data_IF_405396175426
#
_entry.id   IF_405396175426
#
_cell.length_a   1.000
_cell.length_b   1.000
_cell.length_c   1.000
_cell.angle_alpha   90.00
_cell.angle_beta   90.00
_cell.angle_gamma   90.00
#
_symmetry.space_group_name_H-M   'P 1'
#
loop_
_entity.id
_entity.type
_entity.pdbx_description
1 polymer ?
#
# COMPACT_ATOMS: atom_id res chain seq x y z
N UNK A 1 -7.70 14.61 12.57
CA UNK A 1 -7.25 13.08 12.84
C UNK A 1 -6.26 13.09 14.02
N UNK A 2 -6.59 11.60 14.93
CA UNK A 2 -5.82 11.01 15.79
C UNK A 2 -4.48 10.69 15.46
N UNK A 3 -3.40 10.93 16.20
CA UNK A 3 -2.18 10.31 15.96
C UNK A 3 -2.21 8.79 16.42
N UNK A 4 -1.54 7.97 15.35
CA UNK A 4 -1.45 6.55 15.63
C UNK A 4 -0.88 5.96 16.83
N UNK A 5 -1.79 5.13 17.78
CA UNK A 5 -0.81 4.62 19.28
C UNK A 5 0.22 4.12 19.00
N UNK A 6 0.88 3.62 20.38
CA UNK A 6 1.86 2.61 20.38
C UNK A 6 1.62 1.19 19.88
N UNK A 7 0.43 0.72 20.31
CA UNK A 7 -0.47 -0.56 19.87
C UNK A 7 -0.91 -0.43 18.58
N UNK A 8 -1.06 0.61 17.71
CA UNK A 8 -1.23 0.58 16.34
C UNK A 8 -0.20 0.82 15.71
N UNK A 9 1.18 0.85 16.02
CA UNK A 9 2.31 1.15 15.68
C UNK A 9 2.67 -0.50 15.58
N UNK A 10 2.89 -1.27 16.76
CA UNK A 10 3.17 -2.85 17.17
C UNK A 10 2.37 -3.73 16.46
N UNK A 11 1.02 -3.39 16.08
CA UNK A 11 0.16 -4.15 14.94
C UNK A 11 0.45 -3.84 13.80
N UNK A 12 0.78 -2.92 13.27
CA UNK A 12 1.61 -2.87 12.06
C UNK A 12 2.62 -2.91 11.30
N UNK A 13 3.71 -3.05 12.71
CA UNK A 13 4.90 -3.83 12.63
C UNK A 13 4.86 -5.20 12.49
N UNK A 14 3.89 -5.64 13.33
CA UNK A 14 3.72 -7.32 13.46
C UNK A 14 3.35 -7.75 11.69
N UNK A 15 2.33 -6.95 11.61
CA UNK A 15 1.91 -7.63 10.40
C UNK A 15 2.26 -7.09 8.91
N UNK A 16 3.46 -6.61 9.02
CA UNK A 16 3.93 -6.21 7.87
C UNK A 16 5.02 -7.17 7.60
N UNK A 17 5.72 -7.56 8.64
CA UNK A 17 6.45 -8.95 9.14
C UNK A 17 5.47 -9.96 8.75
N UNK A 18 4.67 -10.61 8.72
CA UNK A 18 3.71 -11.37 8.50
C UNK A 18 3.72 -10.85 6.83
N UNK A 19 3.30 -10.44 6.42
CA UNK A 19 3.29 -10.13 4.85
C UNK A 19 4.67 -10.07 4.11
N UNK A 20 5.83 -10.15 4.49
CA UNK A 20 7.19 -10.67 4.35
C UNK A 20 7.34 -11.82 3.97
N UNK A 21 7.26 -12.82 5.44
CA UNK A 21 6.99 -14.38 5.24
C UNK A 21 6.76 -15.09 3.91
N UNK A 22 5.70 -14.41 3.01
CA UNK A 22 5.31 -14.66 1.88
C UNK A 22 4.87 -13.91 0.82
N UNK A 23 5.95 -13.04 0.97
CA UNK A 23 6.05 -12.00 -0.05
C UNK A 23 5.35 -12.33 -1.49
N UNK A 24 5.74 -13.98 -2.24
CA UNK A 24 5.06 -13.92 -3.43
C UNK A 24 3.70 -14.09 -3.94
N UNK A 25 3.46 -14.69 -2.92
CA UNK A 25 1.98 -14.94 -2.57
C UNK A 25 1.31 -13.55 -2.07
N UNK A 26 1.35 -13.44 -0.88
CA UNK A 26 0.54 -11.81 -0.81
C UNK A 26 0.85 -10.75 -1.97
N UNK A 27 1.89 -10.63 -2.53
CA UNK A 27 1.64 -9.71 -3.94
C UNK A 27 1.01 -10.40 -5.00
N UNK A 28 0.73 -11.58 -5.34
CA UNK A 28 -0.27 -12.08 -6.15
C UNK A 28 -1.40 -11.65 -5.08
N UNK A 29 -1.92 -12.41 -4.45
CA UNK A 29 -3.27 -11.52 -3.71
C UNK A 29 -3.48 -10.16 -3.79
N UNK A 30 -2.56 -9.87 -3.49
CA UNK A 30 -2.93 -7.35 -3.53
C UNK A 30 -3.19 -7.44 -5.11
N UNK A 31 -2.10 -7.79 -6.00
CA UNK A 31 -2.53 -7.45 -7.73
C UNK A 31 -3.91 -8.45 -8.23
N UNK A 32 -3.99 -9.13 -7.57
CA UNK A 32 -5.65 -10.25 -8.00
C UNK A 32 -6.30 -9.37 -7.74
N UNK A 33 -6.69 -9.30 -6.89
CA UNK A 33 -7.53 -7.98 -5.48
C UNK A 33 -7.78 -7.06 -6.31
N UNK A 34 -6.66 -5.98 -7.24
CA UNK A 34 -6.74 -5.16 -7.26
C UNK A 34 -7.66 -5.23 -9.00
N UNK A 35 -7.00 -6.60 -9.51
CA UNK A 35 -7.59 -6.20 -10.91
C UNK A 35 -8.92 -7.02 -10.82
N UNK A 36 -9.53 -7.91 -9.79
CA UNK A 36 -10.94 -8.10 -9.88
C UNK A 36 -11.53 -7.00 -10.19
N UNK A 37 -11.26 -5.91 -9.42
CA UNK A 37 -12.43 -4.52 -9.45
C UNK A 37 -11.95 -3.18 -10.20
N UNK A 38 -10.89 -3.29 -11.22
CA UNK A 38 -10.06 -3.06 -11.73
C UNK A 38 -9.35 -3.34 -12.72
N UNK A 39 -9.93 -3.99 -13.76
CA UNK A 39 -9.13 -4.85 -15.29
C UNK A 39 -8.71 -4.03 -15.84
N UNK A 40 -8.98 -2.78 -15.90
CA UNK A 40 -8.03 -1.99 -16.79
C UNK A 40 -6.34 -1.58 -16.27
N UNK A 41 -6.47 -1.75 -14.55
CA UNK A 41 -5.30 -1.67 -14.32
C UNK A 41 -4.39 -2.51 -14.86
N UNK A 42 -4.05 -3.73 -15.39
CA UNK A 42 -3.46 -4.32 -15.97
C UNK A 42 -2.60 -3.71 -17.15
N UNK A 43 -3.39 -2.39 -17.80
CA UNK A 43 -2.92 -1.55 -18.78
C UNK A 43 -1.64 -0.69 -17.94
N UNK A 44 -1.29 -0.36 -16.93
CA UNK A 44 -0.81 0.41 -16.28
C UNK A 44 0.42 0.01 -15.78
N UNK A 45 0.71 -1.42 -15.87
CA UNK A 45 1.92 -1.83 -15.42
C UNK A 45 2.05 -2.69 -15.74
N UNK A 46 3.62 -2.71 -16.87
CA UNK A 46 3.90 -3.73 -17.70
C UNK A 46 4.38 -4.91 -17.06
N UNK A 47 4.46 -4.98 -15.33
CA UNK A 47 4.40 -6.41 -14.97
C UNK A 47 3.32 -7.20 -15.00
N UNK A 48 2.13 -6.63 -15.40
CA UNK A 48 0.58 -7.53 -15.29
C UNK A 48 0.07 -8.00 -17.02
N UNK A 49 1.20 -7.13 -17.84
CA UNK A 49 0.38 -7.66 -19.20
C UNK A 49 0.13 -8.94 -19.45
N UNK A 50 0.50 -9.69 -18.58
CA UNK A 50 0.54 -11.25 -18.76
C UNK A 50 -0.45 -11.97 -18.07
N UNK A 51 -1.10 -10.75 -17.00
CA UNK A 51 -1.72 -11.49 -15.85
C UNK A 51 -0.56 -11.26 -14.53
N UNK A 52 -1.31 -11.68 -13.57
CA UNK A 52 -0.98 -12.01 -11.85
C UNK A 52 0.39 -12.63 -11.98
N UNK A 53 1.54 -12.58 -11.92
CA UNK A 53 2.29 -13.77 -11.88
C UNK A 53 3.43 -13.55 -10.12
N UNK A 54 3.22 -14.69 -9.49
CA UNK A 54 3.60 -14.64 -7.72
C UNK A 54 5.42 -14.64 -8.13
N UNK A 55 6.05 -15.54 -8.98
CA UNK A 55 7.19 -15.12 -9.57
C UNK A 55 8.11 -13.97 -10.47
N UNK A 56 6.67 -13.78 -10.72
CA UNK A 56 7.08 -11.84 -11.65
C UNK A 56 8.34 -10.91 -10.15
N UNK A 57 9.63 -10.86 -10.50
CA UNK A 57 10.16 -9.87 -9.46
C UNK A 57 9.83 -8.74 -9.76
N UNK A 58 9.18 -8.00 -10.90
CA UNK A 58 8.77 -6.89 -10.75
C UNK A 58 7.04 -6.56 -9.85
N UNK A 59 6.56 -7.78 -9.90
CA UNK A 59 5.55 -7.17 -9.41
C UNK A 59 5.59 -7.55 -7.73
N UNK A 60 6.74 -8.62 -7.25
CA UNK A 60 7.13 -8.46 -5.97
C UNK A 60 7.53 -7.24 -5.15
N UNK A 61 8.81 -6.41 -5.76
CA UNK A 61 9.24 -5.47 -5.79
C UNK A 61 8.18 -4.08 -5.66
N UNK A 62 7.24 -4.40 -6.41
CA UNK A 62 6.17 -2.76 -6.36
C UNK A 62 4.88 -3.16 -5.28
N UNK A 63 5.07 -4.42 -4.56
CA UNK A 63 3.49 -4.64 -3.92
C UNK A 63 4.55 -4.65 -2.53
N UNK A 64 6.18 -4.85 -2.33
CA UNK A 64 6.64 -4.78 -1.11
C UNK A 64 7.29 -3.07 -1.00
N UNK A 65 7.47 -2.00 -2.12
CA UNK A 65 7.00 -1.08 -1.93
C UNK A 65 6.57 0.12 -1.41
N UNK A 66 4.98 -0.31 -1.83
CA UNK A 66 3.57 -0.15 -1.67
C UNK A 66 3.39 -0.21 -0.14
N UNK A 67 3.86 -0.91 0.32
CA UNK A 67 3.41 -1.53 1.65
C UNK A 67 4.63 -1.01 2.28
N UNK A 68 5.67 -1.35 2.19
CA UNK A 68 6.94 -0.49 2.68
C UNK A 68 6.22 0.74 3.26
N UNK A 69 6.21 1.29 2.09
CA UNK A 69 5.74 3.17 2.08
C UNK A 69 4.82 3.41 3.15
N UNK A 70 3.70 2.46 3.24
CA UNK A 70 2.14 2.84 4.16
C UNK A 70 2.81 2.23 5.56
N UNK A 71 3.53 1.10 5.62
CA UNK A 71 3.99 0.75 6.98
C UNK A 71 5.36 2.09 7.51
N UNK A 72 5.99 2.56 6.39
CA UNK A 72 6.86 3.68 7.11
C UNK A 72 5.93 4.84 7.43
N UNK A 73 4.55 5.14 6.71
CA UNK A 73 3.68 6.13 7.16
C UNK A 73 3.27 5.78 8.57
N UNK A 74 2.76 4.58 8.68
CA UNK A 74 2.33 4.96 10.27
C UNK A 74 3.37 4.41 10.81
N UNK A 75 4.76 4.45 10.85
CA UNK A 75 5.63 4.27 12.26
C UNK A 75 5.96 6.60 12.43
N UNK A 76 6.01 6.74 10.98
CA UNK A 76 6.15 8.42 11.30
C UNK A 76 5.25 9.08 11.76
N UNK A 77 3.68 8.66 11.27
CA UNK A 77 2.66 9.43 12.07
C UNK A 77 2.63 9.21 13.49
N UNK A 78 2.96 7.96 13.55
CA UNK A 78 2.81 7.56 15.51
C UNK A 78 3.94 8.89 16.10
N UNK A 79 5.43 8.84 15.58
CA UNK A 79 6.47 9.61 15.80
C UNK A 79 6.46 10.95 15.59
N UNK A 80 5.87 11.46 14.93
CA UNK A 80 6.52 12.91 14.82
C UNK A 80 4.87 13.06 14.15
N UNK A 81 4.07 12.69 14.10
CA UNK A 81 2.43 13.05 13.67
C UNK A 81 1.50 13.54 12.62
N UNK A 82 3.25 13.25 11.56
CA UNK A 82 3.17 13.97 10.09
C UNK A 82 4.48 12.85 9.01
N UNK A 83 4.09 12.43 7.53
CA UNK A 83 4.88 12.06 6.75
C UNK A 83 5.94 13.08 6.40
N UNK A 84 6.94 12.15 6.30
CA UNK A 84 7.77 13.08 5.68
C UNK A 84 8.39 12.03 4.68
N UNK A 85 8.28 12.19 3.34
CA UNK A 85 9.09 11.63 2.05
C UNK A 85 10.24 12.72 1.20
N UNK A 86 11.19 12.56 1.19
CA UNK A 86 12.45 13.15 0.16
C UNK A 86 11.51 13.55 -0.68
N UNK A 87 12.01 15.15 -0.99
CA UNK A 87 11.32 15.93 -2.31
C UNK A 87 11.73 15.25 -3.91
N UNK A 88 12.47 14.69 -3.66
CA UNK A 88 13.13 14.10 -5.12
C UNK A 88 11.86 12.71 -5.16
N UNK A 89 12.01 12.18 -3.96
CA UNK A 89 10.67 10.92 -4.20
C UNK A 89 9.45 10.99 -4.25
N UNK A 90 9.13 12.03 -3.37
CA UNK A 90 7.37 12.70 -3.56
C UNK A 90 6.99 13.43 -5.54
N UNK A 91 8.18 14.10 -5.71
CA UNK A 91 7.99 14.39 -6.82
C UNK A 91 8.15 13.73 -8.11
N UNK A 92 8.80 12.30 -8.14
CA UNK A 92 8.93 11.22 -8.92
C UNK A 92 7.70 10.63 -8.83
N UNK A 93 6.84 10.04 -7.63
CA UNK A 93 5.78 9.76 -6.91
C UNK A 93 4.71 10.31 -8.04
N UNK A 94 4.47 11.47 -7.40
CA UNK A 94 3.73 12.39 -8.27
C UNK A 94 3.56 12.47 -9.36
N UNK A 95 4.66 12.54 -10.22
CA UNK A 95 5.09 12.40 -11.65
C UNK A 95 4.23 11.19 -12.45
N UNK A 96 4.98 10.28 -11.67
CA UNK A 96 4.52 8.57 -12.27
C UNK A 96 3.12 8.33 -12.25
N UNK A 97 2.20 8.94 -11.12
CA UNK A 97 0.70 8.35 -10.86
C UNK A 97 -0.05 9.47 -11.77
N UNK A 98 0.36 10.81 -12.05
CA UNK A 98 0.30 11.45 -12.85
C UNK A 98 -0.03 10.96 -14.20
N UNK A 99 1.32 10.88 -15.10
CA UNK A 99 1.36 10.04 -16.29
C UNK A 99 0.94 8.81 -16.42
N UNK A 100 0.58 8.08 -15.35
CA UNK A 100 -0.44 6.92 -15.66
C UNK A 100 -1.56 7.36 -15.75
N UNK A 101 -2.21 8.25 -15.52
CA UNK A 101 -3.32 8.82 -15.11
C UNK A 101 -4.31 7.97 -14.05
N UNK A 102 -3.90 7.96 -12.98
CA UNK A 102 -4.13 7.43 -11.57
C UNK A 102 -5.27 8.63 -11.14
N UNK A 103 -6.40 7.93 -11.10
CA UNK A 103 -7.49 8.81 -10.03
C UNK A 103 -7.89 7.86 -8.93
N UNK A 104 -8.78 8.76 -7.79
CA UNK A 104 -9.19 9.06 -6.97
C UNK A 104 -9.88 7.51 -6.42
N UNK A 105 -10.45 6.97 -7.62
CA UNK A 105 -11.15 5.84 -7.76
C UNK A 105 -9.93 4.17 -7.47
N UNK A 106 -8.89 4.90 -8.06
CA UNK A 106 -8.02 3.99 -8.38
C UNK A 106 -7.11 4.02 -7.04
N UNK A 107 -6.87 4.59 -5.96
CA UNK A 107 -5.97 4.64 -5.12
C UNK A 107 -7.15 4.60 -3.86
N UNK A 108 -8.39 4.30 -3.84
CA UNK A 108 -9.41 3.40 -3.25
C UNK A 108 -9.77 2.30 -3.47
N UNK A 109 -9.33 1.61 -4.77
CA UNK A 109 -9.19 0.17 -5.00
C UNK A 109 -7.96 -0.51 -4.16
N UNK A 110 -7.29 0.18 -4.54
CA UNK A 110 -5.55 -0.07 -4.25
C UNK A 110 -5.25 -0.08 -2.56
N UNK A 111 -6.45 0.91 -2.01
CA UNK A 111 -6.45 0.61 -0.35
C UNK A 111 -7.27 -0.91 0.28
N UNK A 112 -8.23 -0.83 -0.74
CA UNK A 112 -9.10 -1.74 -0.39
C UNK A 112 -8.71 -3.12 -0.41
N UNK A 113 -7.46 -3.70 -1.53
CA UNK A 113 -6.71 -4.38 -2.01
C UNK A 113 -5.71 -5.09 -0.81
N UNK A 114 -5.11 -3.88 -0.28
CA UNK A 114 -4.07 -3.70 0.53
C UNK A 114 -4.79 -4.32 1.90
N UNK A 115 -5.44 -3.16 2.15
CA UNK A 115 -6.24 -4.23 3.80
C UNK A 115 -6.51 -5.32 3.64
N UNK A 116 -7.09 -5.80 2.69
CA UNK A 116 -7.84 -7.36 2.33
C UNK A 116 -6.24 -8.37 2.66
N UNK A 117 -5.35 -7.81 2.02
CA UNK A 117 -3.85 -8.70 1.55
C UNK A 117 -3.56 -8.54 3.26
N UNK A 118 -2.92 -7.45 3.64
CA UNK A 118 -3.24 -7.75 5.16
C UNK A 118 -3.93 -8.76 6.36
N UNK A 119 -4.97 -8.09 5.90
CA UNK A 119 -5.92 -9.51 6.71
C UNK A 119 -5.28 -11.10 6.58
N UNK A 120 -5.29 -10.92 4.80
CA UNK A 120 -4.75 -12.99 4.48
C UNK A 120 -3.54 -13.20 5.10
N UNK A 121 -2.28 -12.09 5.18
CA UNK A 121 -0.88 -12.00 5.88
C UNK A 121 -1.50 -12.30 7.40
N UNK A 122 -1.98 -11.88 8.14
CA UNK A 122 -2.08 -12.20 9.56
C UNK A 122 -3.43 -12.93 10.13
N UNK A 123 -3.88 -14.04 8.86
CA UNK A 123 -5.22 -14.70 10.00
C UNK A 123 -5.88 -14.29 10.85
N UNK A 124 -6.23 -15.09 11.80
CA UNK A 124 -6.70 -14.72 13.02
C UNK A 124 -5.97 -13.29 13.62
N UNK A 125 -5.15 -12.76 13.47
CA UNK A 125 -4.43 -12.09 14.07
C UNK A 125 -4.92 -10.35 14.08
N UNK A 126 -5.85 -10.27 12.67
CA UNK A 126 -7.02 -9.34 11.87
C UNK A 126 -7.67 -8.84 13.20
N UNK A 127 -7.99 -7.70 13.41
CA UNK A 127 -8.36 -6.41 14.09
C UNK A 127 -9.29 -5.08 13.64
N UNK A 128 -9.87 -4.62 14.13
CA UNK A 128 -10.63 -3.53 13.66
C UNK A 128 -9.45 -2.01 13.82
N UNK A 129 -8.86 -2.52 14.64
CA UNK A 129 -7.38 -1.52 15.15
C UNK A 129 -6.70 -1.80 14.66
N UNK A 130 -5.94 -2.92 13.74
CA UNK A 130 -5.17 -2.85 12.56
C UNK A 130 -5.47 -2.74 11.20
N UNK A 131 -6.83 -2.76 11.31
CA UNK A 131 -7.67 -2.64 9.82
C UNK A 131 -7.29 -0.81 9.68
N UNK A 132 -7.73 -0.34 11.06
CA UNK A 132 -7.99 1.35 11.20
C UNK A 132 -6.77 1.42 10.87
N UNK A 133 -5.55 1.30 11.49
CA UNK A 133 -4.21 2.01 11.69
C UNK A 133 -3.25 1.94 10.02
N UNK A 134 -3.35 0.58 9.34
CA UNK A 134 -2.96 0.53 7.54
C UNK A 134 -3.96 1.44 7.25
N UNK A 135 -5.00 1.99 7.38
CA UNK A 135 -6.37 2.83 6.97
C UNK A 135 -5.63 3.99 6.92
N UNK A 136 -5.45 4.62 8.23
CA UNK A 136 -5.14 6.36 8.46
C UNK A 136 -3.91 6.31 7.43
N UNK A 137 -2.60 5.27 7.99
CA UNK A 137 -1.34 5.11 7.35
C UNK A 137 -1.58 5.03 5.62
N UNK A 138 -2.58 4.16 5.06
CA UNK A 138 -2.23 4.54 3.67
C UNK A 138 -3.02 5.92 2.99
N UNK A 139 -4.34 6.33 3.93
CA UNK A 139 -5.26 7.95 3.37
C UNK A 139 -3.62 8.95 3.17
N UNK A 140 -3.26 9.05 4.58
CA UNK A 140 -2.17 10.38 4.80
C UNK A 140 -0.98 9.97 3.17
N UNK A 141 -0.73 8.42 3.14
CA UNK A 141 0.37 8.39 2.43
C UNK A 141 -0.23 9.12 0.74
N UNK A 142 -1.47 8.78 0.67
CA UNK A 142 -1.98 8.77 -0.47
C UNK A 142 -1.86 9.88 -0.95
N UNK A 143 -2.97 11.12 0.42
CA UNK A 143 -2.88 12.33 0.19
C UNK A 143 -2.18 12.93 -0.21
N UNK A 144 -0.52 12.76 0.57
CA UNK A 144 0.66 13.20 0.27
C UNK A 144 0.65 13.01 -1.42
N UNK A 145 0.70 12.11 -2.21
CA UNK A 145 1.25 11.39 -3.37
C UNK A 145 0.24 12.56 -4.08
N UNK A 146 -1.03 12.72 -3.90
CA UNK A 146 -1.86 13.50 -4.75
C UNK A 146 -2.09 14.79 -4.61
N UNK A 147 -1.35 15.29 -3.71
CA UNK A 147 -0.56 16.58 -3.31
C UNK A 147 0.38 17.12 -4.77
N UNK A 148 1.27 15.65 -4.62
CA UNK A 148 2.42 15.98 -5.38
C UNK A 148 2.10 15.74 -7.11
N UNK A 149 0.63 15.16 -7.78
CA UNK A 149 0.63 14.97 -8.53
C UNK A 149 -0.03 16.23 -9.36
N UNK A 150 -0.22 17.05 -8.98
CA UNK A 150 -0.91 18.39 -9.45
C UNK A 150 -2.51 19.03 -8.73
#
# INVERSE_FOLDING_TARGET
>A
MGALTEKQEALVNSSWEAFKQNLPHHSAVFYTLILEKAPAAKNLFSFLANGVDQNNPKLKAHAEKVFEMTHDSAVQLRAKGSIVIADAVLKHLGSVHLQKGVTDAQFLVVKEALLKTIKEAVGDGWNDELSNAWEIAYDELAATIKKAMG
#
